data_IF_396929346299
#
_entry.id   IF_396929346299
#
_cell.length_a   1.000
_cell.length_b   1.000
_cell.length_c   1.000
_cell.angle_alpha   90.00
_cell.angle_beta   90.00
_cell.angle_gamma   90.00
#
_symmetry.space_group_name_H-M   'P 1'
#
loop_
_entity.id
_entity.type
_entity.pdbx_description
1 polymer ?
#
# COMPACT_ATOMS: atom_id res chain seq x y z
N UNK A 1 -10.52 3.95 -6.38
CA UNK A 1 -9.71 4.53 -7.78
C UNK A 1 -9.07 5.86 -8.17
N UNK A 2 -10.20 6.83 -7.62
CA UNK A 2 -9.84 8.04 -8.15
C UNK A 2 -8.77 8.66 -6.97
N UNK A 3 -8.64 8.47 -5.80
CA UNK A 3 -7.78 8.22 -5.11
C UNK A 3 -6.34 7.84 -5.23
N UNK A 4 -6.30 7.06 -5.61
CA UNK A 4 -4.92 7.05 -6.31
C UNK A 4 -4.04 7.19 -7.49
N UNK A 5 -5.40 7.47 -8.56
CA UNK A 5 -4.48 8.16 -9.52
C UNK A 5 -4.62 9.67 -9.24
N UNK A 6 -4.52 10.61 -8.76
CA UNK A 6 -4.82 11.92 -7.90
C UNK A 6 -3.23 11.73 -7.20
N UNK A 7 -3.10 10.90 -6.34
CA UNK A 7 -2.11 10.52 -5.51
C UNK A 7 -0.63 10.17 -6.71
N UNK A 8 -0.67 9.30 -7.73
CA UNK A 8 -0.02 9.07 -8.62
C UNK A 8 0.53 10.05 -9.33
N UNK A 9 0.00 11.19 -9.69
CA UNK A 9 0.34 12.42 -10.39
C UNK A 9 0.59 13.29 -9.29
N UNK A 10 0.90 13.33 -8.02
CA UNK A 10 1.57 14.04 -7.49
C UNK A 10 2.78 13.93 -7.28
N UNK A 11 3.63 14.92 -7.57
CA UNK A 11 5.17 14.81 -6.58
C UNK A 11 5.63 13.58 -5.44
N UNK A 12 6.65 14.53 -4.80
CA UNK A 12 7.41 13.48 -3.89
C UNK A 12 7.03 12.15 -3.77
N UNK A 13 7.08 10.97 -2.42
CA UNK A 13 6.66 9.57 -2.67
C UNK A 13 5.52 9.15 -2.81
N UNK A 14 4.30 9.96 -3.16
CA UNK A 14 3.04 9.82 -3.89
C UNK A 14 3.47 8.42 -5.33
N UNK A 15 4.08 8.82 -5.93
CA UNK A 15 3.85 7.71 -7.40
C UNK A 15 4.60 6.68 -6.49
N UNK A 16 6.06 6.48 -5.81
CA UNK A 16 6.32 5.32 -5.35
C UNK A 16 5.36 4.27 -4.44
N UNK A 17 4.68 4.97 -3.80
CA UNK A 17 3.63 4.16 -2.94
C UNK A 17 3.14 3.93 -3.94
N UNK A 18 2.43 4.34 -4.79
CA UNK A 18 1.18 4.13 -6.10
C UNK A 18 1.76 2.54 -6.08
N UNK A 19 2.83 2.79 -6.93
CA UNK A 19 3.79 2.00 -7.64
C UNK A 19 3.89 0.59 -6.68
N UNK A 20 4.77 0.79 -5.13
CA UNK A 20 4.57 -0.63 -4.39
C UNK A 20 3.52 -0.99 -4.39
N UNK A 21 2.51 -0.48 -3.96
CA UNK A 21 1.45 -1.12 -3.83
C UNK A 21 0.42 -1.89 -4.74
N UNK A 22 0.48 -1.42 -6.26
CA UNK A 22 0.08 -1.98 -7.34
C UNK A 22 0.54 -2.96 -7.50
N UNK A 23 2.06 -3.22 -7.56
CA UNK A 23 3.18 -4.55 -7.50
C UNK A 23 2.65 -5.22 -6.59
N UNK A 24 2.46 -5.28 -4.73
CA UNK A 24 2.44 -6.32 -4.62
C UNK A 24 0.59 -6.83 -4.46
N UNK A 25 -0.25 -5.87 -4.93
CA UNK A 25 -1.32 -5.96 -5.09
C UNK A 25 -1.90 -7.07 -6.12
N UNK A 26 -0.76 -6.85 -7.25
CA UNK A 26 -0.89 -7.80 -8.54
C UNK A 26 -0.10 -9.03 -8.29
N UNK A 27 0.62 -9.25 -7.30
CA UNK A 27 1.77 -10.53 -6.92
C UNK A 27 0.71 -10.95 -5.61
N UNK A 28 -0.17 -10.49 -4.76
CA UNK A 28 -1.16 -10.85 -4.19
C UNK A 28 -1.96 -12.04 -4.74
N UNK A 29 -2.86 -11.06 -5.94
CA UNK A 29 -3.68 -11.86 -7.09
C UNK A 29 -3.22 -12.85 -7.68
N UNK A 30 -1.75 -12.67 -8.45
CA UNK A 30 -1.32 -14.08 -9.19
C UNK A 30 -0.78 -15.32 -8.07
N UNK A 31 -0.67 -14.58 -6.54
CA UNK A 31 -0.35 -15.66 -5.88
C UNK A 31 -1.92 -16.22 -4.99
N UNK A 32 -3.10 -16.19 -5.90
CA UNK A 32 -4.97 -16.21 -5.17
C UNK A 32 -4.36 -16.30 -4.28
N UNK A 33 -4.21 -14.92 -3.62
CA UNK A 33 -3.96 -14.34 -1.97
C UNK A 33 -5.56 -13.60 -2.07
N UNK A 34 -5.63 -12.67 -3.05
CA UNK A 34 -6.66 -11.80 -3.14
C UNK A 34 -7.70 -11.74 -4.51
N UNK A 35 -8.52 -11.63 -4.57
CA UNK A 35 -9.26 -11.50 -6.34
C UNK A 35 -8.97 -10.41 -6.62
N UNK A 36 -9.61 -10.41 -7.89
CA UNK A 36 -9.05 -9.22 -8.82
C UNK A 36 -9.78 -7.76 -8.37
N UNK A 37 -11.03 -7.82 -8.12
CA UNK A 37 -11.65 -6.92 -7.61
C UNK A 37 -11.29 -6.69 -5.98
N UNK A 38 -10.36 -7.03 -5.71
CA UNK A 38 -9.70 -6.53 -3.95
C UNK A 38 -8.13 -5.71 -4.64
N UNK A 39 -7.89 -6.10 -5.70
CA UNK A 39 -6.91 -4.76 -6.04
C UNK A 39 -6.64 -3.60 -6.01
N UNK A 40 -7.92 -3.02 -6.58
CA UNK A 40 -8.19 -1.50 -6.36
C UNK A 40 -8.25 -1.16 -4.76
N UNK A 41 -9.02 -1.72 -3.54
CA UNK A 41 -9.34 -1.83 -2.51
C UNK A 41 -8.29 -1.32 -1.52
N UNK A 42 -6.71 -2.84 -2.13
CA UNK A 42 -5.54 -2.84 -1.30
C UNK A 42 -4.38 -1.82 -1.62
N UNK A 43 -4.86 -1.18 -2.81
CA UNK A 43 -4.26 0.07 -3.08
C UNK A 43 -4.36 0.96 -2.70
N UNK A 44 -5.77 0.99 -2.86
CA UNK A 44 -6.07 2.63 -1.88
C UNK A 44 -6.00 2.61 -0.52
N UNK A 45 -5.99 1.28 0.14
CA UNK A 45 -5.81 0.94 1.43
C UNK A 45 -4.68 1.32 1.87
N UNK A 46 -3.54 1.21 1.46
CA UNK A 46 -2.44 1.78 1.45
C UNK A 46 -1.85 2.79 1.03
N UNK A 47 -2.80 3.27 -0.44
CA UNK A 47 -2.08 5.07 0.10
C UNK A 47 -2.63 5.40 0.72
N UNK A 48 -3.69 5.63 1.23
CA UNK A 48 -4.74 6.49 1.90
C UNK A 48 -3.85 6.71 3.54
N UNK A 49 -3.01 5.89 3.73
CA UNK A 49 -2.42 6.04 5.39
C UNK A 49 -0.87 6.18 5.08
N UNK A 50 -0.40 6.83 3.75
CA UNK A 50 0.74 7.47 3.39
C UNK A 50 0.56 8.37 3.73
N UNK A 51 2.28 8.88 4.48
CA UNK A 51 2.63 10.08 4.99
C UNK A 51 3.49 10.36 4.20
N UNK A 52 3.71 11.57 2.83
CA UNK A 52 4.64 11.78 1.75
C UNK A 52 5.92 12.44 2.61
N UNK A 53 7.29 11.68 1.95
CA UNK A 53 8.07 12.77 2.14
C UNK A 53 8.33 13.63 1.21
N UNK A 54 8.69 14.82 1.30
CA UNK A 54 8.70 16.01 0.19
C UNK A 54 10.21 16.27 -0.27
N UNK A 55 10.17 16.32 -1.71
CA UNK A 55 11.37 16.47 -2.23
C UNK A 55 12.42 15.33 -2.08
N UNK A 56 12.30 13.64 -2.15
CA UNK A 56 12.87 12.58 -2.05
C UNK A 56 13.80 12.71 -2.16
N UNK A 57 14.85 11.90 -2.02
CA UNK A 57 16.01 11.07 -2.55
C UNK A 57 15.48 9.86 -2.99
N UNK A 58 16.65 9.23 -3.66
CA UNK A 58 16.31 7.76 -4.08
C UNK A 58 16.23 6.92 -3.01
N UNK A 59 16.83 6.82 -2.04
CA UNK A 59 16.62 6.09 -0.91
C UNK A 59 14.82 6.28 -0.43
N UNK A 60 14.50 7.62 -0.45
CA UNK A 60 13.33 7.44 0.49
C UNK A 60 12.50 7.03 -0.33
N UNK A 61 12.42 7.20 -2.37
CA UNK A 61 11.64 6.45 -3.02
C UNK A 61 11.44 5.04 -2.90
N UNK A 62 12.89 4.33 -2.91
CA UNK A 62 13.04 3.23 -2.81
C UNK A 62 12.42 2.43 -1.38
N UNK A 63 12.44 3.31 -0.49
CA UNK A 63 12.11 2.92 0.96
C UNK A 63 10.21 2.78 0.97
N UNK A 64 9.49 4.25 0.44
CA UNK A 64 8.35 4.54 -0.06
C UNK A 64 7.70 3.34 -0.55
N UNK A 65 8.23 2.79 -1.50
CA UNK A 65 8.18 1.80 -2.37
C UNK A 65 8.08 0.38 -1.60
N UNK A 66 8.83 -0.13 -0.93
CA UNK A 66 9.08 -1.19 -0.20
C UNK A 66 8.13 -0.91 1.06
N UNK A 67 8.39 0.07 1.60
CA UNK A 67 6.92 0.32 2.21
C UNK A 67 5.87 -0.16 2.52
N UNK A 68 5.09 0.52 1.46
CA UNK A 68 3.92 0.43 0.63
C UNK A 68 3.69 -1.56 0.18
N UNK A 69 4.41 -2.10 -0.38
CA UNK A 69 4.45 -3.38 -0.61
C UNK A 69 4.15 -4.18 0.56
N UNK A 70 5.65 -3.85 1.67
CA UNK A 70 5.01 -4.54 3.08
C UNK A 70 3.44 -4.35 3.71
N UNK A 71 3.28 -2.71 4.00
CA UNK A 71 1.85 -2.51 4.24
C UNK A 71 0.82 -3.44 3.69
N UNK A 72 0.63 -3.18 2.44
CA UNK A 72 -0.48 -3.85 1.31
C UNK A 72 -0.28 -5.81 1.55
N UNK A 73 0.83 -6.47 2.05
CA UNK A 73 1.02 -7.77 2.43
C UNK A 73 0.79 -7.87 4.25
N UNK A 74 0.70 -6.91 4.21
CA UNK A 74 0.06 -6.72 6.00
C UNK A 74 -1.29 -6.82 6.17
N UNK A 75 -1.82 -5.63 5.38
CA UNK A 75 -3.48 -5.90 5.13
C UNK A 75 -3.87 -7.12 4.60
N UNK A 76 -3.71 -7.84 4.01
CA UNK A 76 -4.09 -9.03 3.12
C UNK A 76 -3.61 -10.27 4.77
N UNK A 77 -2.61 -10.19 5.33
CA UNK A 77 -2.02 -11.38 6.12
C UNK A 77 -2.94 -10.95 8.07
N UNK A 78 -3.67 -9.94 8.13
CA UNK A 78 -4.53 -9.05 9.14
C UNK A 78 -5.31 -9.73 8.87
N UNK A 79 -5.96 -10.69 7.69
CA UNK A 79 -7.46 -11.29 7.63
C UNK A 79 -8.49 -9.90 7.20
N UNK A 80 -7.82 -8.69 6.59
CA UNK A 80 -8.59 -7.55 6.41
C UNK A 80 -9.12 -7.84 4.86
N UNK A 81 -7.99 -8.13 4.11
CA UNK A 81 -8.04 -8.79 2.67
C UNK A 81 -8.07 -9.88 1.91
N UNK A 82 -8.70 -10.62 1.04
CA UNK A 82 -8.26 -11.96 0.91
C UNK A 82 -9.74 -12.93 0.46
N UNK A 83 -9.18 -14.15 -0.49
CA UNK A 83 -10.01 -14.84 -0.99
C UNK A 83 -10.79 -15.50 0.36
N UNK A 84 -10.32 -15.95 1.83
CA UNK A 84 -11.03 -16.83 2.59
C UNK A 84 -11.96 -15.57 3.59
N UNK A 85 -12.72 -14.84 3.05
CA UNK A 85 -13.37 -13.47 4.12
C UNK A 85 -15.17 -13.72 3.22
N UNK A 86 -15.82 -14.35 4.32
CA UNK A 86 -17.37 -13.71 4.36
C UNK A 86 -17.18 -12.22 4.84
N UNK A 87 -17.99 -11.55 3.96
CA UNK A 87 -17.85 -9.86 4.04
C UNK A 87 -18.24 -9.62 5.54
N UNK A 88 -17.27 -9.18 5.59
CA UNK A 88 -16.53 -7.82 7.07
C UNK A 88 -15.63 -6.76 6.67
N UNK A 89 -15.91 -5.49 6.71
CA UNK A 89 -14.80 -4.48 6.48
C UNK A 89 -14.10 -4.86 7.87
N UNK A 90 -12.85 -4.82 7.36
CA UNK A 90 -11.77 -5.08 8.10
C UNK A 90 -11.38 -3.77 8.57
N UNK A 91 -11.08 -3.00 9.50
CA UNK A 91 -10.04 -1.70 10.04
C UNK A 91 -8.88 -2.50 9.75
N UNK A 92 -7.91 -1.25 9.08
CA UNK A 92 -6.39 -1.17 8.47
C UNK A 92 -5.83 -1.85 10.29
N UNK A 93 -4.78 -2.59 10.36
CA UNK A 93 -4.10 -2.96 10.74
C UNK A 93 -3.10 -1.98 11.75
N UNK A 94 -2.63 -1.50 12.70
CA UNK A 94 -1.68 -0.52 13.19
C UNK A 94 -0.56 -0.18 12.90
N UNK A 95 -0.56 0.93 12.91
CA UNK A 95 0.81 1.96 12.20
C UNK A 95 1.85 0.93 12.80
N UNK A 96 3.34 0.63 11.67
CA UNK A 96 4.37 0.26 11.63
C UNK A 96 4.99 1.44 11.07
N UNK A 97 6.27 1.60 12.71
CA UNK A 97 6.32 3.09 13.01
C UNK A 97 6.96 4.06 11.54
N UNK A 98 6.78 5.04 11.84
CA UNK A 98 7.14 5.99 10.29
C UNK A 98 8.34 6.01 10.60
N UNK A 99 9.03 6.26 9.37
CA UNK A 99 10.63 5.88 9.09
C UNK A 99 10.88 7.81 9.66
N UNK A 100 11.48 7.47 11.20
CA UNK A 100 12.11 8.08 11.87
C UNK A 100 13.38 7.60 11.92
N UNK A 101 14.43 8.54 11.27
CA UNK A 101 16.18 7.85 11.31
C UNK A 101 16.02 8.65 12.77
N UNK A 102 16.54 7.80 13.80
CA UNK A 102 17.61 9.05 14.62
C UNK A 102 18.86 9.82 14.39
N UNK A 103 18.95 10.96 14.63
CA UNK A 103 19.81 11.66 14.58
C UNK A 103 21.43 11.25 14.28
#
# INVERSE_FOLDING_TARGET
>A
FQLVLEAAKRGDTWPAVTAGADEAAVAMFLERRIRFTEIPNVIEATVRVHTPVADPGLDDIMDAAAWASDYAYGLVRAGGWGIARSRRAAAAPPLGRAHGRPD
#
